data_IF_494962468185
#
_entry.id   IF_494962468185
#
_cell.length_a   1.000
_cell.length_b   1.000
_cell.length_c   1.000
_cell.angle_alpha   90.00
_cell.angle_beta   90.00
_cell.angle_gamma   90.00
#
_symmetry.space_group_name_H-M   'P 1'
#
loop_
_entity.id
_entity.type
_entity.pdbx_description
1 polymer ?
#
# COMPACT_ATOMS: atom_id res chain seq x y z
N UNK A 1 45.08 20.78 2.57
CA UNK A 1 44.62 19.80 1.95
C UNK A 1 43.53 19.18 2.46
N UNK A 2 42.57 19.67 1.30
CA UNK A 2 41.24 19.46 1.70
C UNK A 2 40.64 17.64 1.23
N UNK A 3 40.19 17.45 2.75
CA UNK A 3 40.13 16.12 2.84
C UNK A 3 38.62 15.78 2.27
N UNK A 4 38.59 14.98 1.09
CA UNK A 4 37.37 14.97 -0.01
C UNK A 4 37.00 13.72 0.83
N UNK A 5 35.59 13.87 1.68
CA UNK A 5 34.83 12.98 2.09
C UNK A 5 34.37 11.80 0.94
N UNK A 6 34.36 10.73 1.16
CA UNK A 6 34.05 9.71 0.18
C UNK A 6 32.88 8.90 0.32
N UNK A 7 31.90 10.09 -0.44
CA UNK A 7 30.42 9.20 -0.19
C UNK A 7 30.06 7.95 -0.85
N UNK A 8 30.22 6.70 0.37
CA UNK A 8 29.92 5.80 -0.55
C UNK A 8 28.73 5.63 -1.27
N UNK A 9 28.97 4.83 -2.48
CA UNK A 9 27.84 4.25 -3.36
C UNK A 9 27.43 3.13 -2.73
N UNK A 10 26.17 2.84 -2.99
CA UNK A 10 25.26 1.70 -2.10
C UNK A 10 25.82 0.68 -2.94
N UNK A 11 26.51 -0.33 -2.40
CA UNK A 11 26.98 -1.72 -3.10
C UNK A 11 25.32 -2.61 -2.80
N UNK A 12 25.37 -2.72 -4.55
CA UNK A 12 23.99 -3.71 -5.15
C UNK A 12 23.79 -4.76 -4.43
N UNK A 13 24.48 -5.52 -3.53
CA UNK A 13 24.20 -6.18 -1.99
C UNK A 13 23.10 -5.99 -1.19
N UNK A 14 22.89 -4.50 -0.74
CA UNK A 14 21.48 -3.78 -0.25
C UNK A 14 20.44 -3.93 -0.84
N UNK A 15 20.09 -4.51 -2.02
CA UNK A 15 19.33 -4.09 -3.09
C UNK A 15 18.27 -5.57 -2.84
N UNK A 16 19.31 -6.50 -1.94
CA UNK A 16 18.68 -7.89 -2.70
C UNK A 16 17.96 -8.24 -1.62
N UNK A 17 18.20 -7.60 -0.09
CA UNK A 17 17.22 -8.22 1.02
C UNK A 17 16.00 -7.42 0.94
N UNK A 18 15.22 -6.71 0.27
CA UNK A 18 14.13 -5.91 0.78
C UNK A 18 13.14 -6.87 -0.27
N UNK A 19 13.25 -8.14 -0.58
CA UNK A 19 12.49 -8.61 -1.98
C UNK A 19 11.41 -9.26 -1.68
N UNK A 20 11.31 -9.64 -0.27
CA UNK A 20 10.11 -10.48 0.53
C UNK A 20 9.22 -10.36 1.51
N UNK A 21 9.25 -9.23 1.91
CA UNK A 21 8.11 -8.66 3.15
C UNK A 21 6.64 -8.94 2.87
N UNK A 22 6.17 -8.62 2.00
CA UNK A 22 4.48 -8.16 1.09
C UNK A 22 4.70 -8.24 -0.49
N UNK A 23 3.57 -9.01 -0.67
CA UNK A 23 3.11 -9.52 -1.92
C UNK A 23 1.62 -9.72 -2.19
N UNK A 24 1.33 -9.81 -3.61
CA UNK A 24 0.30 -10.27 -4.00
C UNK A 24 0.07 -11.75 -3.13
N UNK A 25 0.80 -12.57 -2.65
CA UNK A 25 0.77 -13.73 -2.29
C UNK A 25 0.82 -14.01 -0.54
N UNK A 26 1.39 -12.71 -0.38
CA UNK A 26 1.68 -12.69 0.69
C UNK A 26 0.76 -11.18 1.65
N UNK A 27 0.09 -11.09 1.31
CA UNK A 27 -0.73 -9.32 1.38
C UNK A 27 -0.37 -8.81 3.03
N UNK A 28 -0.44 -7.27 2.89
CA UNK A 28 -0.03 -6.87 4.40
C UNK A 28 -1.73 -6.85 5.10
N UNK A 29 -1.99 -7.51 6.15
CA UNK A 29 -3.18 -6.87 6.72
C UNK A 29 -3.29 -5.06 7.39
N UNK A 30 -3.59 -4.62 6.45
CA UNK A 30 -3.38 -3.32 6.90
C UNK A 30 -5.11 -2.79 7.47
N UNK A 31 -5.10 -1.50 8.28
CA UNK A 31 -6.28 -0.55 8.91
C UNK A 31 -6.54 -0.25 7.68
N UNK A 32 -7.86 0.40 7.39
CA UNK A 32 -8.64 1.30 6.62
C UNK A 32 -8.75 2.37 7.71
N UNK A 33 -8.47 3.18 7.74
CA UNK A 33 -8.32 4.96 8.91
C UNK A 33 -8.91 5.65 7.76
N UNK A 34 -9.15 5.89 7.21
CA UNK A 34 -10.70 7.11 6.08
C UNK A 34 -11.19 6.04 5.04
N UNK A 35 -12.94 6.21 5.03
CA UNK A 35 -13.39 5.79 4.08
C UNK A 35 -14.88 7.06 4.05
N UNK A 36 -14.72 7.25 2.93
CA UNK A 36 -16.09 8.24 2.53
C UNK A 36 -16.09 8.66 1.56
N UNK A 37 -17.65 8.78 0.91
CA UNK A 37 -17.64 9.45 -0.54
C UNK A 37 -17.41 10.36 -1.04
N UNK A 38 -17.06 10.50 -2.27
CA UNK A 38 -16.21 12.06 -2.93
C UNK A 38 -17.34 12.73 -3.95
N UNK A 39 -18.43 11.42 -3.76
CA UNK A 39 -19.47 12.62 -4.87
C UNK A 39 -20.83 12.74 -4.11
N UNK A 40 -21.46 13.88 -4.71
CA UNK A 40 -22.71 14.49 -3.82
C UNK A 40 -24.17 13.10 -4.44
N UNK A 41 -24.97 13.84 -3.73
CA UNK A 41 -26.72 13.30 -4.23
C UNK A 41 -26.50 13.22 -5.42
N UNK A 42 -27.47 12.26 -6.17
CA UNK A 42 -27.73 11.96 -7.17
C UNK A 42 -26.70 12.24 -8.06
N UNK A 43 -26.06 11.21 -8.06
CA UNK A 43 -24.88 10.52 -8.33
C UNK A 43 -25.36 9.35 -9.02
N UNK A 44 -25.16 9.06 -10.48
CA UNK A 44 -25.04 7.57 -10.96
C UNK A 44 -24.20 6.56 -10.28
N UNK A 45 -22.93 6.47 -9.77
CA UNK A 45 -21.51 6.36 -9.41
C UNK A 45 -21.66 6.43 -7.86
N UNK A 46 -20.98 5.75 -7.12
CA UNK A 46 -20.42 6.32 -5.97
C UNK A 46 -18.57 5.71 -6.08
N UNK A 47 -18.16 6.89 -5.47
CA UNK A 47 -17.07 7.01 -5.71
C UNK A 47 -16.31 7.23 -4.32
N UNK A 48 -15.36 6.42 -3.68
CA UNK A 48 -14.90 6.63 -2.37
C UNK A 48 -13.44 7.04 -2.24
N UNK A 49 -13.38 8.00 -1.50
CA UNK A 49 -11.97 7.78 -0.34
C UNK A 49 -11.84 7.24 0.65
N UNK A 50 -10.56 6.04 0.18
CA UNK A 50 -10.29 5.20 0.91
C UNK A 50 -8.70 4.93 1.57
N UNK A 51 -8.27 5.47 2.45
CA UNK A 51 -6.94 5.62 2.91
C UNK A 51 -6.91 4.28 3.91
N UNK A 52 -5.21 3.20 3.45
CA UNK A 52 -4.67 2.67 4.90
C UNK A 52 -3.56 3.05 5.44
N UNK A 53 -3.68 2.44 6.32
CA UNK A 53 -2.24 2.16 7.14
C UNK A 53 -1.11 1.39 6.94
N UNK A 54 -0.12 1.98 6.77
CA UNK A 54 1.36 1.39 6.63
C UNK A 54 2.18 0.86 7.67
N UNK A 55 1.64 1.39 8.93
CA UNK A 55 2.17 1.06 10.44
C UNK A 55 3.73 0.67 9.76
N UNK A 56 3.96 -0.41 10.48
CA UNK A 56 5.25 -0.95 10.87
C UNK A 56 5.48 -1.74 9.18
N UNK A 57 4.94 -1.89 8.40
CA UNK A 57 4.93 -2.56 7.06
C UNK A 57 6.57 -2.11 6.47
N UNK A 58 7.02 -1.18 6.85
CA UNK A 58 8.32 -0.88 6.17
C UNK A 58 8.25 -0.67 4.62
N UNK A 59 6.63 -0.52 4.05
CA UNK A 59 6.48 -0.18 2.70
C UNK A 59 6.83 1.10 2.39
N UNK A 60 7.17 1.03 0.68
CA UNK A 60 7.47 2.45 0.17
C UNK A 60 6.78 2.60 -1.06
N UNK A 61 6.09 3.86 -1.36
CA UNK A 61 5.77 3.92 -2.96
C UNK A 61 5.92 5.44 -3.16
N UNK A 62 6.03 5.89 -4.89
CA UNK A 62 5.87 6.72 -5.07
C UNK A 62 4.29 7.35 -5.70
N UNK A 63 4.28 8.18 -6.24
CA UNK A 63 2.86 8.85 -6.90
C UNK A 63 2.97 7.96 -8.48
N UNK A 64 1.97 7.77 -9.06
CA UNK A 64 1.76 6.48 -9.84
C UNK A 64 2.13 4.98 -9.75
N UNK A 65 2.30 4.78 -8.67
CA UNK A 65 2.33 3.67 -8.00
C UNK A 65 1.11 2.94 -8.49
N UNK A 66 0.74 1.65 -7.62
CA UNK A 66 -0.94 0.85 -7.87
C UNK A 66 -0.13 -0.05 -6.55
N UNK A 67 -1.76 0.07 -5.95
CA UNK A 67 -1.87 -0.50 -4.54
C UNK A 67 -2.78 -2.03 -5.22
N UNK A 68 -2.76 -3.31 -4.35
CA UNK A 68 -2.94 -4.12 -4.95
C UNK A 68 -4.06 -4.84 -3.30
N UNK A 69 -5.36 -4.49 -3.40
CA UNK A 69 -6.91 -4.80 -2.25
C UNK A 69 -7.27 -6.44 -2.45
N UNK A 70 -7.01 -7.58 -1.82
CA UNK A 70 -7.67 -8.84 -1.76
C UNK A 70 -9.14 -8.41 -1.18
N UNK A 71 -9.86 -8.34 -1.71
CA UNK A 71 -11.34 -8.32 -1.38
C UNK A 71 -11.96 -9.50 -0.50
N UNK A 72 -12.96 -9.57 0.27
CA UNK A 72 -13.91 -10.72 0.55
C UNK A 72 -15.24 -10.20 0.18
N UNK A 73 -15.83 -11.50 -0.37
CA UNK A 73 -17.04 -11.52 -0.74
C UNK A 73 -18.02 -10.85 0.67
N UNK A 74 -18.89 -10.22 0.25
CA UNK A 74 -19.89 -10.35 1.51
C UNK A 74 -20.34 -11.81 1.93
N UNK A 75 -20.90 -11.57 3.51
CA UNK A 75 -21.16 -13.08 3.77
C UNK A 75 -22.05 -13.76 3.31
N UNK A 76 -22.61 -14.37 2.79
CA UNK A 76 -23.75 -14.52 1.87
C UNK A 76 -24.89 -15.35 3.49
N UNK A 77 -25.45 -15.03 3.55
CA UNK A 77 -27.06 -14.56 4.20
C UNK A 77 -27.40 -15.44 3.03
N UNK A 78 -27.59 -16.62 2.94
CA UNK A 78 -28.46 -17.23 2.19
C UNK A 78 -28.86 -18.26 3.18
N UNK A 79 -29.66 -17.94 4.34
CA UNK A 79 -30.63 -19.17 4.64
C UNK A 79 -31.57 -19.00 4.16
N UNK A 80 -32.01 -20.16 3.35
CA UNK A 80 -33.38 -20.45 3.55
C UNK A 80 -34.11 -21.80 4.11
#
# INVERSE_FOLDING_TARGET
MIRTLSEAEPTLASVSQMSETWSLKNPYPSKIVDNYILNGEGSRKETRHIAFELGDSGMTYRAGDALGVIAENPPTSWTK
#
